data_IF_313609673729
#
_entry.id   IF_313609673729
#
_cell.length_a   1.000
_cell.length_b   1.000
_cell.length_c   1.000
_cell.angle_alpha   90.00
_cell.angle_beta   90.00
_cell.angle_gamma   90.00
#
_symmetry.space_group_name_H-M   'P 1'
#
loop_
_entity.id
_entity.type
_entity.pdbx_description
1 polymer ?
#
# COMPACT_ATOMS: atom_id res chain seq x y z
N UNK A 1 10.78 -12.73 15.35
CA UNK A 1 9.77 -12.26 16.53
C UNK A 1 8.94 -11.84 15.73
N UNK A 2 7.86 -11.95 14.65
CA UNK A 2 7.35 -10.98 14.22
C UNK A 2 6.23 -10.35 15.25
N UNK A 3 5.58 -9.74 15.30
CA UNK A 3 5.09 -9.04 16.53
C UNK A 3 3.40 -8.80 15.75
N UNK A 4 2.44 -9.35 16.39
CA UNK A 4 1.27 -9.07 15.71
C UNK A 4 0.76 -7.76 15.15
N UNK A 5 1.45 -6.46 16.14
CA UNK A 5 1.04 -5.13 15.96
C UNK A 5 1.67 -4.89 14.88
N UNK A 6 3.15 -5.07 14.42
CA UNK A 6 3.56 -5.12 13.05
C UNK A 6 2.69 -5.18 11.44
N UNK A 7 1.81 -6.88 11.90
CA UNK A 7 1.69 -7.07 10.55
C UNK A 7 0.24 -6.48 10.42
N UNK A 8 -0.63 -6.28 11.61
CA UNK A 8 -1.98 -5.33 11.76
C UNK A 8 -1.68 -4.01 10.89
N UNK A 9 -0.84 -2.94 11.73
CA UNK A 9 -0.24 -1.84 11.50
C UNK A 9 0.20 -2.08 10.44
N UNK A 10 1.02 -2.64 9.21
CA UNK A 10 1.19 -2.76 8.24
C UNK A 10 -0.13 -3.03 6.77
N UNK A 11 -1.07 -3.61 7.36
CA UNK A 11 -2.27 -4.21 6.67
C UNK A 11 -3.06 -2.36 6.83
N UNK A 12 -3.46 -1.99 8.16
CA UNK A 12 -4.06 -0.40 8.19
C UNK A 12 -3.46 0.07 7.08
N UNK A 13 -2.16 0.60 7.52
CA UNK A 13 -1.13 1.64 6.42
C UNK A 13 -1.42 1.14 4.83
N UNK A 14 -1.51 -0.02 4.52
CA UNK A 14 -1.18 -0.48 2.96
C UNK A 14 -2.89 -0.04 2.78
N UNK A 15 -4.13 -0.11 3.50
CA UNK A 15 -5.51 0.05 3.49
C UNK A 15 -5.33 1.74 3.16
N UNK A 16 -5.28 2.42 3.88
CA UNK A 16 -4.88 3.66 4.05
C UNK A 16 -4.45 4.26 2.82
N UNK A 17 -3.33 3.88 2.29
CA UNK A 17 -2.73 4.27 1.17
C UNK A 17 -3.60 4.01 -0.39
N UNK A 18 -4.40 2.84 -0.36
CA UNK A 18 -5.32 2.69 -1.17
C UNK A 18 -6.41 3.72 -0.98
N UNK A 19 -7.27 3.77 -0.28
CA UNK A 19 -8.35 5.21 -0.08
C UNK A 19 -7.44 5.81 -0.34
N UNK A 20 -6.52 6.54 0.37
CA UNK A 20 -5.99 7.91 -0.59
C UNK A 20 -5.79 7.59 -1.72
N UNK A 21 -4.96 7.10 -2.28
CA UNK A 21 -5.05 6.75 -4.05
C UNK A 21 -6.34 6.77 -4.68
N UNK A 22 -7.32 5.95 -4.26
CA UNK A 22 -8.33 6.26 -4.90
C UNK A 22 -9.45 7.15 -4.63
N UNK A 23 -9.12 7.83 -3.63
CA UNK A 23 -10.12 9.18 -3.71
C UNK A 23 -9.20 10.00 -4.32
N UNK A 24 -7.75 10.33 -4.23
CA UNK A 24 -7.03 11.09 -5.17
C UNK A 24 -7.06 11.02 -6.94
N UNK A 25 -7.67 9.43 -7.35
CA UNK A 25 -7.53 9.15 -8.23
C UNK A 25 -9.26 9.62 -8.58
N UNK A 26 -10.27 9.75 -7.90
CA UNK A 26 -11.60 9.83 -8.56
C UNK A 26 -11.54 11.29 -8.29
N UNK A 27 -11.03 12.36 -7.63
CA UNK A 27 -11.35 13.74 -8.20
C UNK A 27 -10.54 14.48 -9.21
N UNK A 28 -9.34 13.48 -9.86
CA UNK A 28 -8.47 14.22 -10.87
C UNK A 28 -9.46 13.99 -11.85
N UNK A 29 -9.35 15.24 -13.06
CA UNK A 29 -10.08 15.43 -14.09
C UNK A 29 -9.46 13.94 -14.92
N UNK A 30 -10.67 13.42 -15.94
CA UNK A 30 -10.16 12.34 -16.80
C UNK A 30 -9.11 13.02 -17.70
N UNK A 31 -8.52 14.11 -18.27
CA UNK A 31 -8.06 14.65 -19.00
C UNK A 31 -6.55 14.73 -17.90
N UNK A 32 -6.44 14.79 -16.95
CA UNK A 32 -5.37 15.02 -16.16
C UNK A 32 -4.41 13.70 -16.60
N UNK A 33 -2.78 14.03 -17.13
CA UNK A 33 -1.82 12.82 -17.12
C UNK A 33 -1.14 12.71 -16.12
N UNK A 34 -1.69 13.63 -15.14
CA UNK A 34 -1.14 13.32 -13.09
C UNK A 34 -2.22 13.41 -12.14
N UNK A 35 -2.41 12.86 -11.32
CA UNK A 35 -2.70 13.02 -10.23
C UNK A 35 -2.27 13.44 -8.93
N UNK A 36 -2.80 14.59 -9.03
CA UNK A 36 -2.29 15.42 -7.13
C UNK A 36 -2.40 14.93 -6.14
N UNK A 37 -1.89 14.46 -5.10
CA UNK A 37 -2.31 14.58 -3.27
C UNK A 37 -2.03 15.43 -2.64
N UNK A 38 -3.06 15.91 -1.73
CA UNK A 38 -2.73 16.30 -0.53
C UNK A 38 -1.73 15.95 0.50
N UNK A 39 -1.24 16.91 0.96
CA UNK A 39 0.11 16.61 1.72
C UNK A 39 -0.38 15.60 2.89
N UNK A 40 -1.78 15.35 3.30
CA UNK A 40 -1.87 14.33 4.15
C UNK A 40 -1.70 12.89 3.45
N UNK A 41 -2.26 12.69 2.08
CA UNK A 41 -2.78 11.68 1.28
C UNK A 41 -0.89 10.99 0.84
N UNK A 42 -0.38 12.24 0.80
CA UNK A 42 1.05 11.97 0.66
C UNK A 42 1.79 10.97 1.69
N UNK A 43 1.42 11.45 2.97
CA UNK A 43 1.82 10.59 4.12
C UNK A 43 1.19 9.29 4.02
N UNK A 44 0.27 9.26 3.57
CA UNK A 44 -0.22 7.86 3.98
C UNK A 44 -0.02 6.97 2.77
N UNK A 45 0.03 7.42 1.26
CA UNK A 45 0.70 6.68 0.86
C UNK A 45 1.95 6.46 0.54
N UNK A 46 2.92 7.06 1.50
CA UNK A 46 4.54 7.09 1.71
C UNK A 46 4.08 5.83 2.63
N UNK A 47 3.65 6.09 3.80
CA UNK A 47 3.39 5.18 4.96
C UNK A 47 3.12 3.51 4.39
N UNK A 48 1.90 3.61 3.42
CA UNK A 48 1.39 2.29 2.78
C UNK A 48 2.91 1.91 1.94
N UNK A 49 3.47 2.32 1.19
CA UNK A 49 4.06 1.89 0.44
C UNK A 49 5.70 1.36 1.57
N UNK A 50 6.30 1.77 2.38
CA UNK A 50 7.09 1.28 3.23
C UNK A 50 6.60 0.37 3.69
N UNK A 51 5.07 0.20 4.30
CA UNK A 51 4.74 -1.44 4.74
C UNK A 51 4.61 -2.39 3.93
N UNK A 52 3.96 -2.22 2.89
CA UNK A 52 3.99 -2.66 1.63
C UNK A 52 5.23 -3.75 1.45
N UNK A 53 6.05 -2.57 0.82
CA UNK A 53 7.69 -3.54 0.95
C UNK A 53 8.55 -4.35 2.27
N UNK A 54 7.68 -3.79 3.43
CA UNK A 54 8.04 -4.74 4.70
C UNK A 54 7.04 -6.07 4.24
N UNK A 55 6.20 -6.04 4.21
CA UNK A 55 5.09 -7.36 4.38
C UNK A 55 5.03 -7.56 3.11
N UNK A 56 5.82 -7.70 1.28
CA UNK A 56 6.35 -8.71 0.84
C UNK A 56 7.69 -9.08 1.01
N UNK A 57 8.48 -8.40 1.95
CA UNK A 57 10.13 -8.84 2.28
C UNK A 57 9.63 -9.87 3.54
N UNK A 58 9.28 -9.86 4.48
CA UNK A 58 8.40 -10.54 5.64
C UNK A 58 8.11 -11.89 4.94
N UNK A 59 7.38 -12.19 3.95
CA UNK A 59 6.33 -13.21 3.16
C UNK A 59 7.58 -13.44 1.85
N UNK A 60 9.17 -13.05 1.77
CA UNK A 60 10.40 -14.04 0.37
C UNK A 60 9.29 -13.07 -0.48
N UNK A 61 8.49 -12.33 -0.74
CA UNK A 61 7.90 -12.27 -2.09
C UNK A 61 9.04 -10.62 -2.70
N UNK A 62 9.23 -10.90 -3.96
CA UNK A 62 9.51 -9.61 -5.03
C UNK A 62 8.96 -8.10 -4.34
N UNK A 63 9.79 -7.39 -4.57
CA UNK A 63 8.87 -5.92 -4.40
C UNK A 63 8.66 -5.49 -5.82
N UNK A 64 7.45 -5.34 -5.98
CA UNK A 64 6.98 -4.86 -7.55
C UNK A 64 7.86 -3.06 -7.95
N UNK A 65 8.46 -3.20 -9.30
CA UNK A 65 9.23 -2.37 -9.03
C UNK A 65 8.48 -0.89 -9.59
N UNK A 66 7.47 -0.66 -9.97
CA UNK A 66 6.34 -0.01 -9.48
C UNK A 66 5.95 1.00 -8.79
N UNK A 67 6.44 -0.16 -6.99
CA UNK A 67 6.28 0.60 -5.86
C UNK A 67 6.70 1.01 -5.36
N UNK A 68 8.36 0.63 -6.15
CA UNK A 68 9.70 1.27 -5.74
C UNK A 68 10.24 2.83 -6.42
N UNK A 69 8.83 2.47 -7.94
CA UNK A 69 8.95 3.86 -8.97
C UNK A 69 8.40 4.55 -7.74
N UNK A 70 6.94 4.90 -7.45
CA UNK A 70 6.02 5.48 -6.85
C UNK A 70 7.19 5.99 -5.74
N UNK A 71 7.61 5.22 -4.60
CA UNK A 71 8.25 5.41 -3.09
C UNK A 71 9.10 6.71 -3.85
N UNK A 72 10.11 7.24 -5.11
CA UNK A 72 11.25 7.92 -5.73
C UNK A 72 10.19 8.98 -6.13
N UNK A 73 9.08 8.81 -6.78
CA UNK A 73 7.95 9.69 -7.69
C UNK A 73 7.45 10.65 -6.44
N UNK A 74 6.68 10.14 -5.46
CA UNK A 74 6.54 10.85 -3.91
C UNK A 74 7.58 11.68 -3.14
N UNK A 75 8.79 10.63 -3.15
CA UNK A 75 9.92 11.60 -2.80
C UNK A 75 10.01 12.98 -3.38
N UNK A 76 9.49 12.67 -4.69
CA UNK A 76 10.38 14.22 -5.48
C UNK A 76 9.44 15.07 -5.41
N UNK A 77 7.62 15.13 -4.92
CA UNK A 77 7.07 15.67 -4.49
C UNK A 77 5.91 15.85 -6.34
N UNK A 78 6.64 15.48 -6.98
CA UNK A 78 5.61 15.22 -8.67
C UNK A 78 4.82 14.56 -8.25
N UNK A 79 3.26 15.24 -8.46
CA UNK A 79 2.58 14.37 -8.72
C UNK A 79 2.85 12.82 -9.69
N UNK A 80 2.14 12.05 -9.12
CA UNK A 80 1.50 10.44 -9.80
C UNK A 80 1.17 10.51 -11.05
N UNK A 81 2.11 9.88 -11.99
CA UNK A 81 1.08 9.51 -13.27
C UNK A 81 0.19 8.72 -13.19
N UNK A 82 -0.82 9.03 -14.14
CA UNK A 82 -2.34 8.28 -13.92
C UNK A 82 -2.36 7.13 -14.35
N UNK A 83 -1.57 6.94 -15.70
CA UNK A 83 -1.34 5.55 -16.56
C UNK A 83 -0.62 4.55 -15.34
N UNK A 84 0.44 4.85 -14.17
CA UNK A 84 0.63 4.27 -13.14
C UNK A 84 -0.02 3.84 -12.12
N UNK A 85 -1.33 4.47 -11.88
CA UNK A 85 -2.10 4.78 -10.22
C UNK A 85 -2.59 3.33 -10.29
N UNK A 86 -3.43 2.51 -11.24
CA UNK A 86 -4.19 1.48 -11.65
C UNK A 86 -3.23 0.47 -10.99
N UNK A 87 -1.85 0.26 -11.81
CA UNK A 87 -1.31 -0.76 -11.42
C UNK A 87 -0.16 -0.86 -10.01
N UNK A 88 -0.46 0.63 -8.99
CA UNK A 88 0.26 0.49 -7.52
C UNK A 88 -1.14 -0.16 -6.78
N UNK A 89 -2.43 0.60 -7.41
CA UNK A 89 -3.65 0.30 -6.64
C UNK A 89 -3.77 -1.21 -6.93
N UNK A 90 -3.23 -2.21 -7.72
CA UNK A 90 -3.54 -3.47 -8.11
C UNK A 90 -2.39 -3.99 -7.10
N UNK A 91 -1.09 -3.45 -7.11
CA UNK A 91 -0.09 -3.95 -6.17
C UNK A 91 -0.46 -3.98 -4.83
N UNK A 92 -1.06 -2.89 -4.57
CA UNK A 92 -1.46 -2.41 -2.82
C UNK A 92 -2.16 -3.26 -2.35
N UNK A 93 -3.34 -3.61 -3.41
CA UNK A 93 -4.47 -4.44 -2.44
C UNK A 93 -3.76 -5.72 -2.81
N UNK A 94 -3.33 -6.15 -3.70
CA UNK A 94 -2.24 -7.95 -3.33
C UNK A 94 -1.35 -7.79 -2.25
N UNK A 95 -1.06 -7.07 -1.38
CA UNK A 95 -0.05 -7.09 -0.52
C UNK A 95 -1.06 -6.81 0.66
N UNK A 96 -2.30 -6.16 0.52
CA UNK A 96 -2.97 -5.60 1.85
C UNK A 96 -3.86 -7.63 1.69
N UNK A 97 -4.10 -8.21 1.34
CA UNK A 97 -4.65 -9.23 1.31
C UNK A 97 -3.84 -10.64 1.46
N UNK A 98 -2.55 -10.32 1.09
CA UNK A 98 -1.19 -10.95 1.89
C UNK A 98 -1.13 -10.69 3.31
N UNK A 99 -1.45 -9.73 3.36
CA UNK A 99 -1.30 -9.17 5.23
C UNK A 99 -2.44 -9.69 5.62
N UNK A 100 -3.36 -9.53 5.00
CA UNK A 100 -4.63 -10.05 6.32
C UNK A 100 -4.77 -11.75 6.28
N UNK A 101 -4.00 -12.53 4.84
CA UNK A 101 -3.66 -14.09 5.23
C UNK A 101 -3.12 -14.51 6.58
N UNK A 102 -2.23 -13.31 6.92
CA UNK A 102 -1.33 -13.36 8.04
C UNK A 102 -2.40 -13.78 9.48
N UNK A 103 -3.17 -12.96 9.32
CA UNK A 103 -3.87 -12.03 10.47
C UNK A 103 -4.95 -13.63 11.18
N UNK A 104 -5.25 -15.02 10.29
CA UNK A 104 -5.72 -16.02 10.69
C UNK A 104 -5.39 -16.29 12.06
N UNK A 105 -5.96 -16.32 13.17
CA UNK A 105 -5.11 -16.76 14.20
C UNK A 105 -4.56 -18.64 13.72
N UNK A 106 -4.00 -18.84 14.59
CA UNK A 106 -3.55 -20.08 14.47
C UNK A 106 -4.63 -20.81 14.98
N UNK A 107 -5.44 -21.50 14.52
CA UNK A 107 -6.98 -21.94 15.09
C UNK A 107 -6.31 -22.63 16.83
N UNK A 108 -6.80 -22.04 17.34
CA UNK A 108 -6.19 -22.45 19.64
C UNK A 108 -7.30 -23.67 18.99
N UNK A 109 -6.63 -25.05 18.70
CA UNK A 109 -6.97 -26.17 19.10
C UNK A 109 -7.03 -25.96 20.37
N UNK A 110 -8.35 -25.62 21.19
CA UNK A 110 -8.60 -25.76 22.38
C UNK A 110 -9.66 -27.06 22.41
N UNK A 111 -8.85 -28.07 21.93
CA UNK A 111 -9.61 -29.46 22.53
C UNK A 111 -8.74 -29.79 23.93
N UNK A 112 -9.68 -29.52 25.21
CA UNK A 112 -9.02 -29.84 26.51
C UNK A 112 -10.45 -29.24 27.24
#
# INVERSE_FOLDING_TARGET
MFSITDSVTAAINILSAIDALETAHARTSADADMILLSDHEFDLLSEGIVNARYVLTSHGRPVPAILSLMAIRIASSDGLPRPKVDAVLRDLRAVELLAEGDTDPPATAIAA
#
